data_IF_221566835662
#
_entry.id   IF_221566835662
#
_cell.length_a   1.000
_cell.length_b   1.000
_cell.length_c   1.000
_cell.angle_alpha   90.00
_cell.angle_beta   90.00
_cell.angle_gamma   90.00
#
_symmetry.space_group_name_H-M   'P 1'
#
loop_
_entity.id
_entity.type
_entity.pdbx_description
1 polymer ?
#
# COMPACT_ATOMS: atom_id res chain seq x y z
N UNK A 1 6.04 -50.97 11.23
CA UNK A 1 5.96 -51.15 9.98
C UNK A 1 4.41 -50.53 9.15
N UNK A 2 3.36 -50.89 9.83
CA UNK A 2 2.11 -49.93 9.38
C UNK A 2 2.20 -48.70 9.42
N UNK A 3 2.47 -48.00 10.80
CA UNK A 3 2.53 -46.14 10.54
C UNK A 3 2.94 -45.75 9.61
N UNK A 4 4.17 -46.05 9.29
CA UNK A 4 4.89 -45.54 8.32
C UNK A 4 4.44 -45.66 7.10
N UNK A 5 3.02 -46.72 6.32
CA UNK A 5 2.48 -46.13 5.00
C UNK A 5 1.91 -45.40 5.22
N UNK A 6 0.74 -45.04 6.48
CA UNK A 6 -0.46 -44.24 7.02
C UNK A 6 0.32 -42.92 6.56
N UNK A 7 1.52 -42.26 7.50
CA UNK A 7 1.79 -41.11 6.91
C UNK A 7 2.20 -41.04 5.83
N UNK A 8 2.56 -41.67 4.22
CA UNK A 8 2.77 -41.26 3.18
C UNK A 8 1.74 -41.49 2.51
N UNK A 9 0.64 -42.10 2.58
CA UNK A 9 -0.85 -41.90 2.14
C UNK A 9 -1.68 -40.72 2.88
N UNK A 10 -1.71 -40.21 4.09
CA UNK A 10 -1.70 -38.96 4.12
C UNK A 10 -0.90 -37.81 3.66
N UNK A 11 0.26 -37.75 3.35
CA UNK A 11 0.75 -36.99 2.87
C UNK A 11 0.77 -36.67 0.93
N UNK A 12 0.44 -37.64 0.36
CA UNK A 12 0.11 -37.79 -0.64
C UNK A 12 -1.36 -37.27 -0.77
N UNK A 13 -1.88 -37.63 0.34
CA UNK A 13 -3.38 -37.08 -0.18
C UNK A 13 -3.66 -35.70 0.09
N UNK A 14 -2.73 -34.97 1.03
CA UNK A 14 -2.92 -33.39 1.20
C UNK A 14 -2.28 -32.56 -0.10
N UNK A 15 -1.27 -33.83 -0.48
CA UNK A 15 -0.89 -32.79 -2.29
C UNK A 15 -1.96 -32.83 -2.99
N UNK A 16 -3.22 -33.84 -3.10
CA UNK A 16 -3.87 -33.76 -3.92
C UNK A 16 -5.19 -32.47 -3.87
N UNK A 17 -5.20 -32.31 -2.36
CA UNK A 17 -6.03 -31.44 -2.13
C UNK A 17 -5.91 -30.08 -2.30
N UNK A 18 -4.54 -29.89 -2.22
CA UNK A 18 -3.58 -28.47 -2.72
C UNK A 18 -4.08 -28.05 -3.72
N UNK A 19 -3.88 -28.86 -5.05
CA UNK A 19 -3.81 -29.30 -6.11
C UNK A 19 -5.13 -28.73 -7.01
N UNK A 20 -6.50 -29.54 -6.08
CA UNK A 20 -7.65 -29.37 -6.67
C UNK A 20 -8.61 -27.40 -6.42
N UNK A 21 -7.72 -26.88 -5.56
CA UNK A 21 -8.36 -25.85 -5.13
C UNK A 21 -8.11 -24.33 -6.01
N UNK A 22 -7.23 -24.59 -7.23
CA UNK A 22 -6.93 -23.87 -8.40
C UNK A 22 -7.33 -23.77 -9.36
N UNK A 23 -8.83 -24.50 -10.00
CA UNK A 23 -9.37 -24.63 -10.73
C UNK A 23 -10.51 -24.22 -11.25
N UNK A 24 -10.94 -22.64 -10.49
CA UNK A 24 -12.34 -22.54 -10.81
C UNK A 24 -11.83 -20.88 -11.08
N UNK A 25 -11.41 -20.84 -12.22
CA UNK A 25 -10.55 -19.68 -13.40
C UNK A 25 -11.56 -20.20 -14.77
N UNK A 26 -12.40 -19.69 -15.09
CA UNK A 26 -13.51 -20.08 -16.73
C UNK A 26 -12.62 -19.63 -17.89
N UNK A 27 -11.60 -19.48 -17.14
CA UNK A 27 -10.75 -18.64 -18.34
C UNK A 27 -9.70 -19.30 -18.78
N UNK A 28 -9.36 -19.65 -20.16
CA UNK A 28 -8.69 -21.02 -20.28
C UNK A 28 -7.36 -19.94 -20.72
N UNK A 29 -6.10 -20.30 -20.20
CA UNK A 29 -4.85 -19.51 -20.96
C UNK A 29 -4.81 -19.42 -22.61
N UNK A 30 -4.80 -18.32 -22.96
CA UNK A 30 -4.45 -18.11 -24.48
C UNK A 30 -3.37 -18.78 -24.99
N UNK A 31 -2.88 -19.31 -26.02
CA UNK A 31 -1.84 -20.36 -26.73
C UNK A 31 -1.21 -19.38 -27.24
N UNK A 32 -1.09 -18.38 -27.22
CA UNK A 32 -0.02 -17.04 -27.20
C UNK A 32 0.36 -16.73 -25.69
N UNK A 33 0.06 -17.12 -24.99
CA UNK A 33 0.44 -16.58 -23.45
C UNK A 33 0.01 -15.01 -23.15
N UNK A 34 -1.23 -14.41 -24.33
CA UNK A 34 -1.20 -13.37 -24.19
C UNK A 34 -2.50 -13.06 -23.41
N UNK A 35 -2.25 -12.11 -22.22
CA UNK A 35 -3.78 -11.98 -21.26
C UNK A 35 -4.77 -11.23 -21.84
N UNK A 36 -5.72 -11.45 -21.80
CA UNK A 36 -6.77 -11.74 -22.37
C UNK A 36 -6.88 -9.78 -22.32
N UNK A 37 -7.09 -9.13 -20.97
CA UNK A 37 -7.52 -7.44 -20.71
C UNK A 37 -6.10 -7.22 -20.72
N UNK A 38 -5.04 -7.57 -20.67
CA UNK A 38 -3.46 -6.41 -20.08
C UNK A 38 -3.33 -6.46 -21.49
N UNK A 39 -3.04 -5.34 -22.26
CA UNK A 39 -1.93 -5.00 -23.14
C UNK A 39 -0.40 -5.45 -23.30
N UNK A 40 -0.19 -6.09 -24.28
CA UNK A 40 0.51 -6.62 -24.72
C UNK A 40 2.09 -5.77 -24.81
N UNK A 41 1.87 -4.60 -24.52
CA UNK A 41 3.03 -3.81 -24.13
C UNK A 41 3.14 -3.29 -22.90
N UNK A 42 2.20 -3.80 -21.74
CA UNK A 42 2.03 -3.28 -20.62
C UNK A 42 3.70 -3.94 -20.06
N UNK A 43 4.69 -3.07 -19.42
CA UNK A 43 5.80 -3.97 -18.60
C UNK A 43 5.62 -4.84 -17.28
N UNK A 44 6.54 -5.66 -17.58
CA UNK A 44 6.21 -7.32 -17.07
C UNK A 44 6.46 -6.64 -15.33
N UNK A 45 7.22 -5.76 -14.91
CA UNK A 45 7.04 -5.35 -13.53
C UNK A 45 5.94 -4.86 -13.11
N UNK A 46 4.86 -4.51 -14.06
CA UNK A 46 3.47 -3.51 -13.49
C UNK A 46 2.88 -4.79 -13.20
N UNK A 47 3.34 -6.25 -13.61
CA UNK A 47 2.31 -7.04 -13.84
C UNK A 47 1.72 -7.70 -12.48
N UNK A 48 2.41 -7.33 -11.27
CA UNK A 48 2.76 -7.39 -9.72
C UNK A 48 2.89 -6.54 -8.88
N UNK A 49 2.26 -5.97 -8.25
CA UNK A 49 2.55 -4.77 -7.34
C UNK A 49 2.07 -5.57 -5.95
N UNK A 50 2.76 -5.20 -4.95
CA UNK A 50 2.87 -5.32 -3.37
C UNK A 50 2.43 -4.04 -2.71
N UNK A 51 1.24 -4.05 -1.97
CA UNK A 51 0.69 -3.09 -1.49
C UNK A 51 1.62 -2.24 -0.38
N UNK A 52 0.90 -1.47 0.42
CA UNK A 52 1.88 -1.40 1.31
C UNK A 52 1.44 -2.30 3.21
N UNK A 53 0.64 -3.03 2.54
CA UNK A 53 0.32 -3.81 3.54
C UNK A 53 0.78 -5.38 3.61
N UNK A 54 1.65 -5.14 2.36
CA UNK A 54 2.50 -6.92 1.91
C UNK A 54 1.69 -7.53 1.00
N UNK A 55 0.51 -7.50 0.75
CA UNK A 55 -0.69 -7.79 -0.07
C UNK A 55 -0.40 -7.95 -1.35
N UNK A 56 -0.03 -9.39 -1.91
CA UNK A 56 0.10 -9.49 -3.48
C UNK A 56 -0.83 -8.78 -4.20
N UNK A 57 -0.78 -8.06 -5.16
CA UNK A 57 -2.25 -7.62 -6.32
C UNK A 57 -1.37 -7.82 -7.73
N UNK A 58 -2.12 -8.79 -8.50
CA UNK A 58 -2.12 -9.27 -9.53
C UNK A 58 -2.73 -8.59 -10.69
N UNK A 59 -2.09 -7.94 -12.14
CA UNK A 59 -2.77 -6.87 -12.59
C UNK A 59 -4.05 -7.73 -13.56
N UNK A 60 -5.31 -7.24 -13.50
CA UNK A 60 -6.23 -7.66 -14.16
C UNK A 60 -6.47 -7.06 -15.54
N UNK A 61 -6.24 -5.82 -15.96
CA UNK A 61 -6.61 -4.84 -16.87
C UNK A 61 -5.61 -3.96 -16.88
N UNK A 62 -5.31 -3.73 -18.63
CA UNK A 62 -4.16 -2.44 -18.68
C UNK A 62 -4.46 -2.29 -19.99
N UNK A 63 -4.17 -0.72 -20.24
CA UNK A 63 -4.01 -0.45 -21.85
C UNK A 63 -3.07 0.83 -21.43
N UNK A 64 -1.76 0.55 -22.41
CA UNK A 64 -0.95 1.65 -22.80
C UNK A 64 -1.52 2.58 -23.72
N UNK A 65 -2.20 2.15 -24.79
CA UNK A 65 -3.00 3.04 -26.01
C UNK A 65 -1.74 3.54 -26.82
N UNK A 66 -1.06 2.21 -27.19
CA UNK A 66 0.23 2.95 -27.88
C UNK A 66 0.24 2.32 -29.43
N UNK A 67 -1.18 2.11 -29.60
CA UNK A 67 -1.39 1.54 -31.19
C UNK A 67 -2.46 3.33 -31.61
N UNK A 68 -1.69 3.77 -32.85
CA UNK A 68 -2.39 4.94 -33.22
C UNK A 68 -3.36 4.73 -33.94
N UNK A 69 -4.73 5.51 -33.90
CA UNK A 69 -5.93 6.17 -34.62
C UNK A 69 -6.74 4.76 -34.45
N UNK A 70 -6.90 4.10 -33.08
CA UNK A 70 -7.69 3.37 -32.31
C UNK A 70 -9.46 4.09 -33.08
N UNK A 71 -10.19 3.12 -32.99
CA UNK A 71 -11.86 3.30 -33.39
C UNK A 71 -12.15 2.70 -31.93
N UNK A 72 -12.99 4.00 -30.94
CA UNK A 72 -13.28 3.57 -30.16
C UNK A 72 -15.04 3.32 -29.86
N UNK A 73 -15.43 3.28 -31.41
CA UNK A 73 -17.17 2.80 -31.85
C UNK A 73 -17.46 1.17 -31.61
N UNK A 74 -18.52 1.52 -31.01
CA UNK A 74 -19.47 0.11 -30.55
C UNK A 74 -18.90 -1.24 -31.16
N UNK A 75 -17.76 -2.25 -31.21
CA UNK A 75 -17.29 -3.10 -32.07
C UNK A 75 -16.21 -3.14 -32.79
N UNK A 76 -15.42 -1.73 -32.53
CA UNK A 76 -14.00 -1.57 -33.18
C UNK A 76 -13.07 -1.84 -32.12
N UNK A 77 -13.37 -1.63 -31.08
CA UNK A 77 -12.15 -1.61 -29.62
C UNK A 77 -12.64 -3.22 -28.86
N UNK A 78 -11.73 -3.82 -28.67
CA UNK A 78 -12.05 -4.79 -27.89
C UNK A 78 -12.75 -4.41 -25.98
N UNK A 79 -12.28 -3.28 -25.58
CA UNK A 79 -11.97 -3.29 -24.33
C UNK A 79 -12.78 -1.69 -24.09
N UNK A 80 -12.91 -1.09 -24.99
CA UNK A 80 -13.19 0.64 -24.75
C UNK A 80 -14.52 0.79 -25.44
N UNK A 81 -15.63 1.19 -25.30
CA UNK A 81 -16.30 1.98 -26.36
C UNK A 81 -17.02 3.36 -26.02
N UNK A 82 -16.80 4.25 -26.70
CA UNK A 82 -17.18 5.85 -27.09
C UNK A 82 -19.08 5.75 -27.11
N UNK A 83 -19.18 6.50 -26.31
CA UNK A 83 -20.62 6.94 -26.51
C UNK A 83 -21.19 8.24 -27.75
N UNK A 84 -21.80 8.12 -28.23
CA UNK A 84 -23.09 9.25 -28.96
C UNK A 84 -23.98 9.92 -28.29
N UNK A 85 -24.43 10.52 -27.68
CA UNK A 85 -25.58 11.17 -27.09
C UNK A 85 -25.14 12.56 -26.23
N UNK A 86 -26.74 13.38 -26.47
CA UNK A 86 -26.04 14.53 -25.34
C UNK A 86 -26.51 13.96 -23.52
N UNK A 87 -25.14 15.37 -22.92
CA UNK A 87 -25.42 14.93 -21.92
C UNK A 87 -26.64 15.64 -20.79
N UNK A 88 -27.61 14.96 -20.93
CA UNK A 88 -28.86 15.21 -20.24
C UNK A 88 -28.68 15.75 -18.81
N UNK A 89 -27.52 15.35 -18.31
CA UNK A 89 -27.93 15.40 -16.84
C UNK A 89 -27.02 17.03 -16.10
N UNK A 90 -27.23 17.40 -14.85
CA UNK A 90 -26.87 18.59 -14.52
C UNK A 90 -26.68 20.13 -15.07
N UNK A 91 -27.96 20.25 -16.23
CA UNK A 91 -27.52 21.59 -17.29
C UNK A 91 -26.31 21.17 -17.83
N UNK A 92 -25.73 19.86 -18.54
CA UNK A 92 -24.28 19.85 -19.23
C UNK A 92 -24.54 21.00 -20.61
N UNK A 93 -23.80 21.68 -20.84
CA UNK A 93 -23.55 22.16 -21.86
C UNK A 93 -23.07 20.95 -23.46
N UNK A 94 -22.45 20.25 -23.14
CA UNK A 94 -21.19 19.39 -24.04
C UNK A 94 -22.29 17.96 -24.80
N UNK A 95 -22.28 17.97 -26.21
CA UNK A 95 -22.74 16.45 -26.83
C UNK A 95 -21.82 15.46 -26.58
N UNK A 96 -21.70 14.36 -26.27
CA UNK A 96 -20.85 13.11 -26.39
C UNK A 96 -21.00 12.85 -27.87
N UNK A 97 -19.68 12.82 -28.55
CA UNK A 97 -19.35 12.02 -29.84
C UNK A 97 -18.33 10.92 -30.15
N UNK A 98 -18.48 10.21 -31.33
CA UNK A 98 -17.39 8.98 -31.47
C UNK A 98 -16.20 9.81 -32.14
N UNK A 99 -16.19 10.75 -32.58
CA UNK A 99 -15.20 11.57 -33.27
C UNK A 99 -14.63 12.16 -32.64
N UNK A 100 -14.72 12.50 -31.34
CA UNK A 100 -13.98 13.30 -30.30
C UNK A 100 -12.72 12.71 -29.31
N UNK A 101 -12.42 11.49 -30.05
CA UNK A 101 -11.73 10.41 -28.94
C UNK A 101 -11.21 9.66 -29.99
N UNK A 102 -9.63 9.78 -29.26
CA UNK A 102 -8.95 8.38 -30.69
C UNK A 102 -7.18 7.85 -29.87
N UNK A 103 -6.74 7.46 -30.40
CA UNK A 103 -5.33 7.49 -29.75
C UNK A 103 -3.93 8.13 -30.64
N UNK A 104 -3.56 8.23 -30.89
CA UNK A 104 -2.16 9.18 -31.24
C UNK A 104 -0.98 8.94 -30.41
N UNK A 105 0.06 9.27 -31.25
CA UNK A 105 1.73 8.89 -31.03
C UNK A 105 2.35 10.18 -31.63
N UNK A 106 2.93 11.06 -30.81
CA UNK A 106 3.69 12.14 -31.23
C UNK A 106 5.00 11.88 -31.70
N UNK A 107 5.81 12.82 -32.64
CA UNK A 107 6.99 12.49 -32.91
C UNK A 107 8.02 11.94 -32.23
N UNK A 108 8.26 11.88 -30.78
CA UNK A 108 9.15 11.65 -29.47
C UNK A 108 8.97 10.24 -29.43
N UNK A 109 7.97 9.72 -30.08
CA UNK A 109 7.56 7.88 -29.56
C UNK A 109 6.27 8.02 -28.29
N UNK A 110 5.94 9.29 -28.00
CA UNK A 110 5.08 8.84 -26.84
C UNK A 110 3.86 9.04 -27.78
N UNK A 111 2.83 7.99 -27.32
CA UNK A 111 1.53 7.81 -27.52
C UNK A 111 0.82 7.62 -26.67
N UNK A 112 -0.64 8.03 -26.62
CA UNK A 112 -1.44 8.52 -25.88
C UNK A 112 -2.98 8.64 -25.83
N UNK A 113 -3.89 8.25 -25.11
CA UNK A 113 -5.40 8.35 -25.41
C UNK A 113 -5.56 9.46 -25.40
N UNK A 114 -6.42 10.59 -26.43
CA UNK A 114 -6.90 11.72 -26.00
C UNK A 114 -8.51 11.81 -26.43
N UNK A 115 -8.84 12.65 -25.67
CA UNK A 115 -10.73 13.37 -25.82
C UNK A 115 -10.13 14.85 -26.45
N UNK A 116 -10.49 15.37 -27.36
CA UNK A 116 -10.89 16.62 -27.95
C UNK A 116 -12.23 17.32 -27.58
N UNK A 117 -12.21 18.35 -27.03
CA UNK A 117 -13.61 19.56 -27.06
C UNK A 117 -13.86 20.24 -28.00
N UNK A 118 -14.59 20.35 -29.00
CA UNK A 118 -15.26 22.16 -29.80
C UNK A 118 -15.95 22.59 -29.37
N UNK A 119 -15.32 23.75 -29.63
CA UNK A 119 -17.19 24.53 -29.85
C UNK A 119 -17.91 24.87 -31.09
N UNK A 120 -18.88 24.50 -30.63
CA UNK A 120 -20.16 23.37 -31.84
C UNK A 120 -21.39 23.77 -31.56
N UNK A 121 -22.66 24.54 -32.31
CA UNK A 121 -23.79 24.62 -31.90
C UNK A 121 -24.47 23.86 -31.91
N UNK A 122 -24.82 22.15 -31.18
CA UNK A 122 -25.45 21.27 -31.58
C UNK A 122 -26.80 21.59 -31.33
N UNK A 123 -28.11 21.43 -32.09
CA UNK A 123 -29.42 21.46 -31.72
C UNK A 123 -29.98 19.80 -32.37
N UNK A 124 -30.84 19.59 -30.73
CA UNK A 124 -31.44 18.40 -30.10
C UNK A 124 -33.06 18.73 -30.38
N UNK A 125 -34.17 18.48 -31.63
CA UNK A 125 -35.42 18.31 -31.35
C UNK A 125 -35.51 17.15 -30.61
N UNK A 126 -36.06 17.86 -28.73
CA UNK A 126 -36.58 16.76 -28.18
C UNK A 126 -38.10 16.74 -27.49
N UNK A 127 -38.86 15.91 -27.35
CA UNK A 127 -40.13 16.16 -26.60
C UNK A 127 -40.19 16.50 -25.07
N UNK A 128 -40.69 17.57 -24.79
CA UNK A 128 -40.78 17.65 -23.39
C UNK A 128 -42.30 17.30 -23.01
N UNK A 129 -42.12 16.17 -21.86
CA UNK A 129 -43.47 15.89 -21.40
C UNK A 129 -43.89 16.63 -20.09
N UNK A 130 -42.84 18.23 -19.69
CA UNK A 130 -43.19 18.79 -18.56
C UNK A 130 -44.03 20.41 -18.99
N UNK A 131 -43.97 20.46 -20.36
CA UNK A 131 -43.93 21.87 -20.61
C UNK A 131 -45.68 21.68 -20.82
N UNK A 132 -46.63 22.06 -20.25
CA UNK A 132 -48.38 22.51 -20.63
C UNK A 132 -48.44 23.77 -21.57
N UNK A 133 -49.22 23.02 -22.84
CA UNK A 133 -49.03 21.56 -23.29
C UNK A 133 -47.65 21.13 -23.48
N UNK A 134 -47.72 19.51 -23.10
CA UNK A 134 -46.50 18.89 -23.68
C UNK A 134 -46.03 19.32 -25.41
N UNK A 135 -44.70 19.73 -25.65
CA UNK A 135 -44.67 19.68 -27.07
C UNK A 135 -43.29 19.82 -27.25
N UNK A 136 -43.38 19.46 -28.74
CA UNK A 136 -41.16 19.51 -29.08
C UNK A 136 -40.45 20.80 -28.51
N UNK A 137 -39.42 21.10 -28.50
CA UNK A 137 -38.88 21.77 -27.87
C UNK A 137 -37.47 21.51 -28.56
N UNK A 138 -36.38 22.92 -29.10
CA UNK A 138 -35.07 22.69 -29.25
C UNK A 138 -34.46 22.98 -28.44
N UNK A 139 -33.58 22.05 -27.82
CA UNK A 139 -32.22 21.85 -27.11
C UNK A 139 -30.81 22.56 -27.36
N UNK A 140 -30.12 23.57 -26.99
CA UNK A 140 -28.82 23.88 -27.56
C UNK A 140 -27.59 22.99 -26.60
N UNK A 141 -26.43 22.36 -27.09
CA UNK A 141 -25.39 21.77 -26.65
C UNK A 141 -24.58 23.06 -27.56
N UNK A 142 -23.83 23.49 -27.04
CA UNK A 142 -22.39 24.51 -27.13
C UNK A 142 -21.04 23.93 -27.60
N UNK A 143 -20.62 22.97 -26.76
CA UNK A 143 -19.95 22.03 -27.06
C UNK A 143 -20.14 20.66 -27.82
N UNK A 144 -19.07 20.22 -28.16
CA UNK A 144 -18.86 18.92 -28.45
C UNK A 144 -17.54 17.95 -28.07
N UNK A 145 -17.51 17.26 -27.03
CA UNK A 145 -16.72 16.00 -26.31
C UNK A 145 -16.74 14.59 -26.94
N UNK A 146 -16.08 13.90 -26.18
CA UNK A 146 -16.28 12.68 -25.97
C UNK A 146 -16.26 11.82 -24.87
N UNK A 147 -17.22 10.45 -24.24
CA UNK A 147 -16.82 9.87 -23.55
C UNK A 147 -16.66 8.65 -23.75
N UNK A 148 -15.27 7.98 -23.25
CA UNK A 148 -15.42 6.55 -23.11
C UNK A 148 -15.57 5.39 -22.07
N UNK A 149 -15.76 4.71 -22.35
CA UNK A 149 -16.09 3.66 -21.04
C UNK A 149 -15.63 2.18 -21.22
N UNK A 150 -15.64 1.57 -20.25
CA UNK A 150 -15.29 -0.19 -20.49
C UNK A 150 -16.03 -1.09 -21.14
N UNK A 151 -16.13 -1.88 -21.93
CA UNK A 151 -17.23 -2.52 -22.57
C UNK A 151 -17.65 -3.81 -20.90
N UNK A 152 -16.53 -3.79 -20.42
CA UNK A 152 -16.68 -4.87 -19.01
C UNK A 152 -16.62 -4.02 -18.00
N UNK A 153 -17.85 -3.98 -17.40
CA UNK A 153 -18.23 -3.32 -15.76
C UNK A 153 -17.42 -4.38 -15.33
N UNK A 154 -16.47 -3.66 -14.23
CA UNK A 154 -15.72 -4.27 -13.55
C UNK A 154 -16.42 -4.05 -12.13
N UNK A 155 -16.90 -5.41 -10.75
CA UNK A 155 -17.12 -4.93 -10.09
C UNK A 155 -15.55 -5.20 -9.04
N UNK A 156 -15.51 -3.62 -8.44
CA UNK A 156 -14.39 -3.30 -7.73
C UNK A 156 -14.57 -3.53 -6.49
N UNK A 157 -13.99 -4.63 -5.68
CA UNK A 157 -14.18 -4.96 -4.05
C UNK A 157 -13.12 -4.83 -3.52
N UNK A 158 -11.57 -4.23 -3.85
CA UNK A 158 -10.92 -3.85 -3.27
C UNK A 158 -9.45 -3.80 -4.99
N UNK A 159 -8.47 -3.08 -4.51
CA UNK A 159 -7.53 -3.05 -5.44
C UNK A 159 -7.10 -1.60 -5.56
N UNK A 160 -5.78 -1.42 -6.31
CA UNK A 160 -5.49 -0.47 -7.09
C UNK A 160 -6.13 0.37 -8.31
N UNK A 161 -6.38 1.06 -9.11
CA UNK A 161 -6.74 1.77 -10.16
C UNK A 161 -6.09 2.74 -10.61
N UNK A 162 -4.58 2.96 -11.08
CA UNK A 162 -3.73 3.95 -11.67
C UNK A 162 -3.56 4.41 -12.94
N UNK A 163 -4.22 5.96 -13.32
CA UNK A 163 -3.89 6.29 -14.34
C UNK A 163 -2.89 7.81 -14.66
N UNK A 164 -2.26 7.10 -15.85
CA UNK A 164 -1.28 8.36 -15.74
C UNK A 164 -2.10 9.41 -16.94
N UNK A 165 -2.90 10.33 -16.41
CA UNK A 165 -3.07 11.51 -17.15
C UNK A 165 -2.82 12.76 -17.55
N UNK A 166 -3.04 13.62 -18.04
CA UNK A 166 -2.72 15.00 -18.42
C UNK A 166 -4.15 15.59 -18.43
N UNK A 167 -4.52 17.16 -17.19
CA UNK A 167 -5.63 17.17 -17.85
C UNK A 167 -6.08 18.43 -18.62
N UNK A 168 -6.84 18.38 -19.25
CA UNK A 168 -6.52 19.83 -20.29
C UNK A 168 -6.81 21.15 -19.30
N UNK A 169 -5.34 21.74 -20.54
CA UNK A 169 -5.58 23.27 -19.58
C UNK A 169 -5.29 24.02 -20.65
N UNK A 170 -6.00 25.33 -20.69
CA UNK A 170 -5.64 26.60 -21.70
C UNK A 170 -4.67 27.05 -21.47
N UNK A 171 -3.47 26.49 -22.22
CA UNK A 171 -2.17 27.27 -21.80
C UNK A 171 -1.81 28.41 -22.38
N UNK A 172 -2.27 28.69 -23.45
CA UNK A 172 -2.10 30.15 -24.83
C UNK A 172 -3.05 31.29 -23.70
N UNK A 173 -2.16 32.17 -24.36
CA UNK A 173 -3.10 33.68 -23.75
C UNK A 173 -3.98 33.79 -24.35
N UNK A 174 -5.25 33.16 -25.72
CA UNK A 174 -6.31 33.64 -26.28
C UNK A 174 -7.45 33.22 -25.29
N UNK A 175 -6.75 32.08 -24.30
CA UNK A 175 -7.71 31.22 -23.37
C UNK A 175 -7.83 31.56 -21.65
N UNK A 176 -7.21 33.31 -22.17
CA UNK A 176 -7.56 33.84 -20.81
C UNK A 176 -7.48 33.39 -19.56
N UNK A 177 -6.57 32.34 -19.46
CA UNK A 177 -6.22 31.29 -18.28
C UNK A 177 -5.04 32.01 -17.22
N UNK A 178 -5.14 32.57 -16.05
CA UNK A 178 -4.97 33.28 -15.28
C UNK A 178 -3.23 32.58 -14.91
N UNK A 179 -3.08 30.96 -15.56
CA UNK A 179 -1.84 30.04 -15.26
C UNK A 179 -1.02 29.42 -16.36
N UNK A 180 -1.64 30.84 -17.51
CA UNK A 180 -0.60 30.19 -18.60
C UNK A 180 1.12 30.52 -18.72
N UNK A 181 1.50 31.04 -17.53
CA UNK A 181 3.14 30.81 -17.36
C UNK A 181 3.78 29.37 -16.32
N UNK A 182 3.17 28.45 -16.38
CA UNK A 182 3.07 27.87 -14.98
C UNK A 182 3.90 26.67 -15.71
N UNK A 183 5.25 26.63 -16.01
CA UNK A 183 6.02 25.31 -16.10
C UNK A 183 5.13 24.44 -14.45
N UNK A 184 5.09 23.27 -14.63
CA UNK A 184 4.35 22.26 -13.78
C UNK A 184 5.10 22.74 -12.08
N UNK A 185 4.09 23.77 -11.70
CA UNK A 185 4.13 24.27 -10.18
C UNK A 185 3.27 23.11 -9.62
N UNK A 186 3.89 22.38 -8.38
CA UNK A 186 3.17 21.90 -7.40
C UNK A 186 2.41 22.32 -6.56
N UNK A 187 1.49 22.26 -6.94
CA UNK A 187 -0.01 22.81 -6.32
C UNK A 187 0.55 22.76 -4.58
N UNK A 188 0.87 23.44 -4.10
CA UNK A 188 0.87 24.13 -2.55
C UNK A 188 -0.23 24.50 -2.06
N UNK A 189 -1.05 23.87 -1.74
CA UNK A 189 -2.77 24.66 -1.10
C UNK A 189 -4.03 24.65 -2.11
N UNK A 190 -4.93 25.75 -2.19
CA UNK A 190 -5.93 25.93 -3.25
C UNK A 190 -7.18 24.84 -3.60
N UNK A 191 -7.06 23.93 -2.71
CA UNK A 191 -8.35 22.94 -2.73
C UNK A 191 -9.55 23.87 -1.52
N UNK A 192 -10.58 23.20 -2.47
CA UNK A 192 -11.71 23.79 -1.47
C UNK A 192 -11.99 23.35 0.05
N UNK A 193 -12.04 24.48 1.01
CA UNK A 193 -12.30 24.45 2.46
C UNK A 193 -13.37 25.46 2.88
N UNK A 194 -14.47 24.79 3.80
CA UNK A 194 -15.03 25.35 4.75
C UNK A 194 -14.74 26.50 6.23
N UNK A 195 -13.53 25.47 6.52
CA UNK A 195 -12.84 25.75 7.82
C UNK A 195 -11.29 25.06 7.83
N UNK A 196 -10.32 25.85 8.63
CA UNK A 196 -9.01 25.50 8.54
C UNK A 196 -8.50 24.38 9.00
N UNK A 197 -9.41 23.30 9.22
CA UNK A 197 -9.26 22.11 9.55
C UNK A 197 -9.18 21.08 8.33
N UNK A 198 -10.05 20.95 7.35
CA UNK A 198 -9.97 20.79 5.93
C UNK A 198 -8.38 21.04 5.10
N UNK A 199 -7.48 21.97 5.55
CA UNK A 199 -6.43 21.99 5.31
C UNK A 199 -5.38 21.42 6.11
N UNK A 200 -5.36 20.58 7.08
CA UNK A 200 -5.16 20.23 8.70
C UNK A 200 -5.00 19.25 8.55
N UNK A 201 -3.69 18.22 8.70
CA UNK A 201 -3.11 16.89 9.13
C UNK A 201 -3.94 16.47 10.10
N UNK A 202 -5.17 15.77 10.01
CA UNK A 202 -5.82 15.00 11.41
C UNK A 202 -7.26 15.49 11.69
N UNK A 203 -7.25 17.07 11.52
CA UNK A 203 -9.02 17.91 11.59
C UNK A 203 -9.48 17.65 12.79
N UNK A 204 -10.81 17.34 12.30
CA UNK A 204 -11.69 16.65 13.57
C UNK A 204 -11.87 15.55 13.94
N UNK A 205 -11.03 14.68 12.91
CA UNK A 205 -10.90 12.86 13.06
C UNK A 205 -9.67 12.40 13.78
N UNK A 206 -8.78 13.12 14.55
CA UNK A 206 -7.47 12.61 15.38
C UNK A 206 -7.26 13.62 16.48
N UNK A 207 -6.66 12.56 17.60
CA UNK A 207 -6.72 13.24 19.00
C UNK A 207 -5.54 14.39 19.34
N UNK A 208 -4.89 14.56 17.51
CA UNK A 208 -3.73 15.58 17.46
C UNK A 208 -4.06 16.35 16.24
N UNK A 209 -4.32 17.58 15.93
CA UNK A 209 -4.11 17.81 14.82
C UNK A 209 -3.20 18.58 14.65
N UNK A 210 -2.52 18.35 13.58
CA UNK A 210 -1.15 18.88 13.66
C UNK A 210 -1.65 19.94 12.12
N UNK A 211 -1.39 21.22 12.18
CA UNK A 211 -1.97 22.51 11.79
C UNK A 211 -1.24 22.89 10.35
N UNK A 212 -1.07 22.29 9.38
CA UNK A 212 -0.47 22.43 8.11
C UNK A 212 -1.22 23.50 7.11
N UNK A 213 -2.18 23.81 7.38
CA UNK A 213 -2.90 24.68 6.35
C UNK A 213 -3.69 25.33 7.01
N UNK A 214 -4.03 26.92 6.20
CA UNK A 214 -5.46 27.26 7.09
C UNK A 214 -6.31 27.70 5.72
N UNK A 215 -7.52 27.81 5.81
CA UNK A 215 -8.31 28.12 4.97
C UNK A 215 -8.67 29.63 4.80
N UNK A 216 -8.19 30.37 3.66
CA UNK A 216 -8.76 31.58 3.06
C UNK A 216 -9.23 31.79 2.22
N UNK A 217 -10.24 32.95 1.97
CA UNK A 217 -11.31 32.84 0.73
C UNK A 217 -11.99 31.60 0.11
N UNK A 218 -12.34 30.62 0.99
CA UNK A 218 -12.59 29.43 0.80
C UNK A 218 -11.80 28.12 -0.11
N UNK A 219 -10.12 28.62 -0.08
CA UNK A 219 -9.28 28.19 -0.14
C UNK A 219 -8.48 27.67 0.48
N UNK A 220 -7.64 26.72 0.51
CA UNK A 220 -7.00 26.13 1.45
C UNK A 220 -5.34 26.63 1.05
N UNK A 221 -4.20 27.17 2.41
CA UNK A 221 -3.27 28.22 2.18
C UNK A 221 -2.31 27.09 3.10
N UNK A 222 -0.55 26.86 2.83
CA UNK A 222 0.20 26.01 3.63
C UNK A 222 1.09 27.35 4.61
N UNK A 223 1.03 26.76 5.81
CA UNK A 223 1.51 27.26 6.91
C UNK A 223 3.26 27.32 6.43
N UNK A 224 4.14 25.85 6.16
CA UNK A 224 4.93 25.98 5.68
C UNK A 224 5.25 25.11 4.71
N UNK A 225 6.26 25.53 3.77
CA UNK A 225 6.86 25.14 2.72
C UNK A 225 7.47 23.87 3.15
N UNK A 226 7.59 23.26 4.08
CA UNK A 226 7.30 21.81 4.16
C UNK A 226 6.58 20.85 3.45
N UNK A 227 5.03 21.46 3.51
CA UNK A 227 3.54 20.84 3.74
C UNK A 227 3.29 21.72 2.38
N UNK A 228 2.68 20.45 1.17
CA UNK A 228 2.22 20.54 0.17
C UNK A 228 0.88 20.14 -0.10
N UNK A 229 1.00 19.78 -1.76
CA UNK A 229 -0.78 19.19 -1.90
C UNK A 229 -2.10 20.37 -2.03
N UNK A 230 -2.93 19.49 -2.87
CA UNK A 230 -4.09 21.02 -2.40
C UNK A 230 -4.31 20.87 -1.58
N UNK A 231 -4.53 20.32 0.06
CA UNK A 231 -5.11 20.72 0.93
C UNK A 231 -4.05 20.72 2.25
N UNK A 232 -2.71 20.61 1.61
CA UNK A 232 -1.76 20.76 2.96
C UNK A 232 -1.20 19.93 3.42
N UNK A 233 -1.69 18.73 3.16
CA UNK A 233 -1.52 17.75 3.98
C UNK A 233 -0.13 16.63 3.24
N UNK A 234 0.55 16.65 2.17
CA UNK A 234 1.43 16.23 1.56
C UNK A 234 2.58 17.02 2.57
N UNK A 235 4.04 16.32 3.25
CA UNK A 235 5.08 17.01 3.20
C UNK A 235 5.59 17.37 2.18
N UNK A 236 6.35 18.14 1.65
CA UNK A 236 7.64 18.25 0.88
C UNK A 236 8.65 18.59 1.38
N UNK A 237 9.18 17.71 0.94
CA UNK A 237 11.24 17.90 1.19
C UNK A 237 11.83 18.63 0.67
N UNK A 238 12.35 20.00 0.88
CA UNK A 238 13.23 21.03 0.15
C UNK A 238 14.34 20.06 -0.98
N UNK A 239 13.62 20.62 -2.45
CA UNK A 239 14.98 19.76 -2.92
C UNK A 239 16.00 20.88 -3.58
N UNK A 240 17.16 20.82 -2.81
CA UNK A 240 17.87 21.49 -3.28
C UNK A 240 19.42 20.32 -3.48
N UNK A 241 19.57 20.10 -4.84
CA UNK A 241 20.88 19.49 -5.16
C UNK A 241 21.11 17.96 -5.01
N UNK A 242 20.72 17.45 -6.33
CA UNK A 242 21.62 16.22 -6.78
C UNK A 242 22.02 15.15 -4.89
N UNK A 243 21.34 14.22 -5.38
CA UNK A 243 21.95 12.84 -5.41
C UNK A 243 21.59 11.35 -5.52
N UNK A 244 22.11 10.64 -6.62
CA UNK A 244 21.35 9.45 -6.67
C UNK A 244 21.64 8.91 -4.88
N UNK A 245 20.12 7.77 -4.22
CA UNK A 245 20.13 7.56 -3.29
C UNK A 245 18.77 7.36 -2.86
N UNK A 246 18.08 6.14 -3.37
CA UNK A 246 17.20 5.56 -2.59
C UNK A 246 17.28 5.48 -1.18
N UNK A 247 16.25 7.03 -0.51
CA UNK A 247 15.68 6.78 0.33
C UNK A 247 15.47 8.35 0.63
N UNK A 248 13.97 8.58 0.38
CA UNK A 248 13.11 9.96 1.30
C UNK A 248 12.07 9.61 1.63
N UNK A 249 11.36 8.63 2.31
CA UNK A 249 10.21 8.31 2.90
C UNK A 249 10.55 8.02 4.63
N UNK A 250 10.78 8.46 5.40
CA UNK A 250 10.38 8.36 6.95
C UNK A 250 10.08 9.15 7.71
N UNK A 251 9.10 9.14 8.94
CA UNK A 251 8.91 10.30 9.72
C UNK A 251 9.77 9.06 11.04
N UNK A 252 10.59 10.03 11.33
CA UNK A 252 11.05 9.15 12.62
C UNK A 252 12.50 10.61 13.20
N UNK A 253 12.56 10.36 14.77
CA UNK A 253 14.35 11.04 15.20
C UNK A 253 15.25 10.89 14.06
N UNK A 254 16.10 12.26 13.68
CA UNK A 254 16.91 11.87 13.03
C UNK A 254 17.48 11.11 13.25
N UNK A 255 18.19 10.04 11.71
CA UNK A 255 18.74 8.66 11.60
C UNK A 255 19.90 8.68 12.73
N UNK A 256 20.79 10.05 13.01
CA UNK A 256 22.10 9.88 13.41
C UNK A 256 21.81 9.87 14.93
N UNK A 257 20.55 10.40 15.55
CA UNK A 257 20.38 10.35 17.02
C UNK A 257 19.44 8.78 17.39
N UNK A 258 18.58 8.51 16.12
CA UNK A 258 18.44 6.43 16.61
C UNK A 258 19.60 5.80 16.49
N UNK A 259 20.70 6.18 15.67
CA UNK A 259 22.25 5.15 15.95
C UNK A 259 22.65 5.77 16.87
N UNK A 260 22.94 6.58 17.50
CA UNK A 260 23.16 7.55 18.97
C UNK A 260 22.87 6.27 20.14
N UNK A 261 21.07 6.51 19.77
CA UNK A 261 21.00 5.70 21.28
C UNK A 261 20.68 4.48 21.14
N UNK A 262 20.91 3.63 20.32
CA UNK A 262 21.28 2.34 19.93
C UNK A 262 22.32 1.80 20.40
N UNK A 263 23.68 2.46 20.20
CA UNK A 263 25.02 2.30 20.48
C UNK A 263 24.95 2.28 21.94
N UNK A 264 24.73 3.41 22.49
CA UNK A 264 24.27 4.00 24.17
C UNK A 264 23.83 2.66 24.95
N UNK A 265 22.64 1.98 24.08
CA UNK A 265 21.78 0.96 24.94
C UNK A 265 22.59 -0.43 25.47
N UNK A 266 23.03 -0.55 23.57
CA UNK A 266 24.45 -1.67 23.01
C UNK A 266 25.81 -1.53 24.13
N UNK A 267 25.95 -0.25 24.69
CA UNK A 267 27.04 -0.29 25.13
C UNK A 267 26.79 -0.55 27.14
N UNK A 268 25.53 0.16 27.26
CA UNK A 268 24.53 -0.24 28.65
C UNK A 268 24.76 -1.76 28.84
N UNK A 269 23.95 -2.43 28.07
CA UNK A 269 23.56 -3.65 28.10
C UNK A 269 25.17 -4.70 28.17
N UNK A 270 26.40 -4.35 27.22
CA UNK A 270 27.23 -4.96 27.15
C UNK A 270 28.21 -4.87 28.38
N UNK A 271 27.98 -3.87 29.23
CA UNK A 271 28.76 -3.33 30.65
C UNK A 271 27.90 -3.98 31.89
N UNK A 272 26.67 -4.00 31.96
CA UNK A 272 25.84 -4.93 32.44
C UNK A 272 26.08 -6.75 32.51
N UNK A 273 26.26 -6.77 31.57
CA UNK A 273 26.34 -8.75 31.72
C UNK A 273 27.70 -8.65 31.81
N UNK A 274 28.97 -7.82 31.05
CA UNK A 274 30.32 -8.02 32.03
C UNK A 274 30.74 -7.90 33.39
N UNK A 275 29.36 -6.88 34.18
CA UNK A 275 30.02 -6.85 35.73
C UNK A 275 29.08 -7.94 36.24
N UNK A 276 28.07 -8.50 35.83
CA UNK A 276 27.50 -9.79 36.21
C UNK A 276 28.06 -10.90 36.10
N UNK A 277 28.89 -11.47 34.86
CA UNK A 277 29.90 -12.21 34.66
C UNK A 277 31.38 -12.10 35.70
N UNK A 278 31.85 -11.12 36.16
CA UNK A 278 33.00 -10.31 36.77
C UNK A 278 32.61 -10.92 38.18
N UNK A 279 30.85 -10.69 38.73
CA UNK A 279 30.28 -10.93 39.66
C UNK A 279 30.30 -12.64 40.30
N UNK A 280 30.21 -13.32 39.01
CA UNK A 280 29.66 -14.34 39.67
C UNK A 280 30.85 -15.50 39.30
N UNK A 281 32.18 -14.54 38.34
CA UNK A 281 33.41 -15.69 38.67
C UNK A 281 34.44 -15.16 39.79
N UNK A 282 33.92 -13.86 40.38
CA UNK A 282 34.32 -14.05 42.02
C UNK A 282 33.47 -14.39 43.36
N UNK A 283 32.13 -14.77 42.92
CA UNK A 283 31.72 -15.88 43.93
C UNK A 283 31.94 -17.04 43.70
N UNK A 284 32.10 -17.43 42.16
CA UNK A 284 32.70 -18.98 42.30
C UNK A 284 34.13 -19.23 42.76
N UNK A 285 34.71 -17.82 42.60
CA UNK A 285 36.23 -18.71 43.35
C UNK A 285 36.55 -18.37 45.07
N UNK A 286 35.32 -17.52 45.09
CA UNK A 286 34.96 -17.85 46.91
C UNK A 286 34.38 -18.85 47.22
N UNK A 287 33.58 -19.51 46.93
CA UNK A 287 32.90 -21.05 46.26
C UNK A 287 33.65 -22.06 46.49
N UNK A 288 34.87 -21.98 45.26
CA UNK A 288 35.57 -23.01 45.45
C UNK A 288 37.00 -22.79 46.64
N UNK A 289 37.27 -21.63 46.79
CA UNK A 289 38.31 -21.70 48.05
C UNK A 289 37.37 -21.89 49.52
N UNK A 290 35.85 -22.37 49.73
CA UNK A 290 35.50 -22.94 50.74
C UNK A 290 35.73 -23.73 50.73
N UNK A 291 35.07 -24.45 49.34
CA UNK A 291 34.90 -26.39 49.10
C UNK A 291 36.56 -26.65 49.56
N UNK A 292 37.66 -25.80 49.29
CA UNK A 292 39.04 -26.73 49.65
C UNK A 292 39.39 -26.40 50.60
N UNK A 293 38.83 -25.70 52.05
CA UNK A 293 38.92 -25.34 53.49
C UNK A 293 38.02 -26.33 53.91
N UNK A 294 37.29 -26.71 53.01
CA UNK A 294 36.55 -27.84 54.21
C UNK A 294 37.01 -29.30 54.18
N UNK A 295 37.34 -29.85 52.36
CA UNK A 295 38.53 -30.81 52.15
C UNK A 295 39.84 -30.84 52.93
N UNK A 296 40.65 -29.96 53.02
CA UNK A 296 41.40 -29.98 54.11
C UNK A 296 41.15 -30.14 55.80
N UNK A 297 39.95 -29.35 55.70
CA UNK A 297 39.53 -29.76 57.20
C UNK A 297 39.41 -31.02 57.49
N UNK A 298 38.74 -31.68 56.68
CA UNK A 298 38.22 -33.32 56.49
C UNK A 298 39.33 -34.21 56.36
N UNK A 299 40.50 -33.84 55.25
CA UNK A 299 41.45 -34.46 55.36
C UNK A 299 42.56 -34.64 56.48
N UNK A 300 42.35 -33.57 57.04
CA UNK A 300 43.40 -33.62 58.79
C UNK A 300 42.55 -34.44 59.58
N UNK A 301 40.94 -34.33 59.74
CA UNK A 301 40.12 -35.16 60.59
C UNK A 301 40.43 -36.84 60.51
N UNK A 302 40.90 -37.20 59.63
CA UNK A 302 41.35 -38.70 58.87
C UNK A 302 42.29 -39.28 59.59
N UNK A 303 43.11 -39.24 60.99
CA UNK A 303 43.62 -39.51 61.50
C UNK A 303 43.55 -39.85 62.98
N UNK A 304 42.78 -41.36 63.35
CA UNK A 304 42.19 -41.06 64.16
C UNK A 304 41.34 -42.60 64.42
N UNK A 305 42.12 -43.45 65.22
CA UNK A 305 41.58 -45.17 64.90
C UNK A 305 40.29 -45.47 64.82
N UNK A 306 40.78 -46.84 63.89
CA UNK A 306 39.40 -47.80 63.73
C UNK A 306 38.51 -48.58 65.09
N UNK A 307 37.55 -48.82 65.01
CA UNK A 307 36.99 -49.58 65.70
C UNK A 307 35.47 -49.79 65.09
N UNK A 308 35.83 -51.14 64.73
CA UNK A 308 34.44 -51.77 63.88
C UNK A 308 33.19 -52.38 64.80
N UNK A 309 32.01 -52.14 64.05
CA UNK A 309 31.34 -53.38 64.26
C UNK A 309 29.95 -53.30 63.90
N UNK A 310 29.33 -54.01 62.51
CA UNK A 310 28.12 -55.25 62.46
C UNK A 310 26.59 -54.40 62.32
N UNK A 311 26.28 -55.06 61.56
CA UNK A 311 25.00 -55.57 61.59
C UNK A 311 23.65 -55.21 60.26
N UNK A 312 22.88 -55.57 59.78
CA UNK A 312 21.53 -56.15 59.09
C UNK A 312 20.62 -55.28 58.81
N UNK A 313 19.91 -55.31 57.51
CA UNK A 313 18.48 -55.65 57.36
C UNK A 313 18.00 -54.44 57.91
N UNK A 314 16.77 -54.19 57.05
CA UNK A 314 16.07 -54.36 55.81
C UNK A 314 14.90 -53.65 55.66
N UNK A 315 14.23 -53.48 54.07
CA UNK A 315 13.40 -53.93 53.31
C UNK A 315 11.89 -52.80 53.67
N UNK A 316 11.57 -52.65 52.11
CA UNK A 316 10.21 -52.12 51.72
C UNK A 316 9.49 -50.59 51.80
N UNK A 317 9.17 -50.17 51.18
CA UNK A 317 7.97 -50.22 50.01
C UNK A 317 7.11 -49.10 50.64
N UNK A 318 6.74 -47.47 50.74
CA UNK A 318 5.78 -47.57 49.97
C UNK A 318 5.58 -45.60 49.64
N UNK A 319 5.20 -45.05 48.88
CA UNK A 319 4.22 -43.86 47.96
C UNK A 319 4.05 -43.21 48.81
N UNK A 320 3.16 -41.89 48.58
CA UNK A 320 2.36 -40.88 48.33
C UNK A 320 3.01 -39.16 48.88
N UNK A 321 2.83 -38.18 48.25
CA UNK A 321 1.51 -37.84 47.26
C UNK A 321 2.36 -36.28 46.72
N UNK A 322 1.95 -35.98 45.22
CA UNK A 322 1.03 -34.77 44.95
C UNK A 322 0.85 -34.00 45.39
N UNK A 323 1.55 -32.71 44.75
CA UNK A 323 0.33 -31.50 44.35
C UNK A 323 0.81 -31.27 42.78
N UNK A 324 -0.21 -30.59 42.27
CA UNK A 324 -0.23 -30.15 40.98
C UNK A 324 -0.91 -28.69 40.85
N UNK A 325 -0.33 -27.73 40.19
CA UNK A 325 -0.90 -26.91 40.02
C UNK A 325 -0.46 -26.04 38.42
N UNK A 326 -1.40 -26.00 37.49
CA UNK A 326 -1.72 -25.95 36.52
C UNK A 326 -1.91 -23.99 36.73
N UNK A 327 -1.42 -23.36 35.60
CA UNK A 327 -2.08 -22.26 35.23
C UNK A 327 -1.70 -22.06 33.85
N UNK A 328 -2.54 -21.02 32.96
CA UNK A 328 -2.70 -20.97 31.57
C UNK A 328 -2.15 -19.68 31.47
N UNK A 329 -2.28 -18.75 30.18
CA UNK A 329 -1.96 -17.64 30.03
C UNK A 329 -0.34 -17.19 29.36
N UNK A 330 -0.55 -16.72 28.16
CA UNK A 330 -1.60 -16.16 26.77
C UNK A 330 -0.70 -16.41 25.30
#
# INVERSE_FOLDING_TARGET
MQLARYAIVCSLALWWTAIVAATNATTYPTRSGIRTWVDPDTPEDRYVYTSSRGRRWDLVMSDEFNVPNRSFRAGDDHMWTSLEKPDGVNGALELYSHNMTSTRCDDDGTCYFYIKTVDEVNVIHVYNMYTHPPSFEDVYFWYRGAMVQSWNKFCYQGGMLEVRAQLPGAVTAESGNPTEHLERVEVAGKAFCKTSDDCTIGGTLSRTALKTGKCVKQRCECLYHSWGGPRCTTAISGSSSSDTGMMSKTYGPPMEASIALAVVACLLSATSVYMAIKKSARQSKVAMAALDAERKAAANAESGPVSETSSNRGSHLAAVSKDNYRQNFV
#
